data_IF_964460341231
#
_entry.id   IF_964460341231
#
_cell.length_a   1.000
_cell.length_b   1.000
_cell.length_c   1.000
_cell.angle_alpha   90.00
_cell.angle_beta   90.00
_cell.angle_gamma   90.00
#
_symmetry.space_group_name_H-M   'P 1'
#
loop_
_entity.id
_entity.type
_entity.pdbx_description
1 polymer ?
#
# COMPACT_ATOMS: atom_id res chain seq x y z
N UNK A 1 48.01 -59.90 -29.46
CA UNK A 1 47.83 -58.32 -29.39
C UNK A 1 46.52 -58.26 -28.67
N UNK A 2 47.10 -57.04 -27.99
CA UNK A 2 46.27 -56.74 -26.96
C UNK A 2 45.72 -55.64 -27.51
N UNK A 3 44.21 -55.38 -26.86
CA UNK A 3 43.49 -53.69 -26.63
C UNK A 3 42.90 -52.92 -27.57
N UNK A 4 41.52 -53.19 -27.56
CA UNK A 4 40.54 -52.86 -26.85
C UNK A 4 40.18 -50.91 -27.28
N UNK A 5 38.39 -51.25 -28.01
CA UNK A 5 37.63 -49.93 -28.76
C UNK A 5 38.07 -49.20 -27.17
N UNK A 6 38.35 -47.57 -28.04
CA UNK A 6 37.83 -46.89 -26.88
C UNK A 6 36.29 -46.12 -27.16
N UNK A 7 36.14 -46.94 -26.19
CA UNK A 7 34.32 -46.77 -25.75
C UNK A 7 34.33 -45.06 -25.38
N UNK A 8 33.76 -44.51 -25.91
CA UNK A 8 32.81 -43.04 -25.72
C UNK A 8 31.73 -43.37 -24.45
N UNK A 9 32.57 -42.63 -23.11
CA UNK A 9 32.37 -42.91 -21.92
C UNK A 9 31.58 -41.14 -21.93
N UNK A 10 30.21 -41.29 -22.50
CA UNK A 10 28.67 -40.30 -22.65
C UNK A 10 27.88 -41.07 -21.70
N UNK A 11 28.03 -41.22 -20.89
CA UNK A 11 27.28 -41.75 -19.73
C UNK A 11 26.95 -40.08 -18.84
N UNK A 12 26.50 -40.45 -17.45
CA UNK A 12 25.64 -39.99 -16.74
C UNK A 12 25.29 -38.97 -16.17
N UNK A 13 26.77 -38.05 -16.85
CA UNK A 13 27.35 -36.74 -16.18
C UNK A 13 26.40 -35.71 -17.02
N UNK A 14 26.14 -35.75 -17.97
CA UNK A 14 24.66 -34.89 -18.27
C UNK A 14 23.51 -34.15 -17.96
N UNK A 15 23.28 -35.67 -17.27
CA UNK A 15 22.01 -35.73 -16.53
C UNK A 15 21.87 -34.99 -15.02
N UNK A 16 23.33 -35.76 -14.70
CA UNK A 16 23.65 -34.91 -13.22
C UNK A 16 23.55 -33.43 -13.15
N UNK A 17 24.46 -33.06 -14.13
CA UNK A 17 24.85 -31.27 -14.42
C UNK A 17 23.53 -30.87 -14.28
N UNK A 18 22.63 -31.63 -15.27
CA UNK A 18 20.91 -31.14 -15.12
C UNK A 18 20.70 -30.70 -13.81
N UNK A 19 20.60 -31.94 -12.89
CA UNK A 19 20.24 -31.64 -11.40
C UNK A 19 20.54 -30.83 -10.61
N UNK A 20 21.99 -30.84 -11.12
CA UNK A 20 22.39 -30.00 -10.04
C UNK A 20 21.86 -28.80 -10.82
N UNK A 21 22.03 -28.48 -11.56
CA UNK A 21 21.63 -26.85 -12.29
C UNK A 21 20.17 -26.30 -11.59
N UNK A 22 19.07 -27.48 -11.67
CA UNK A 22 17.74 -27.27 -11.16
C UNK A 22 17.77 -27.24 -9.45
N UNK A 23 18.71 -28.03 -9.07
CA UNK A 23 18.82 -27.88 -7.58
C UNK A 23 19.52 -26.46 -7.31
N UNK A 24 20.42 -26.06 -7.72
CA UNK A 24 20.56 -24.71 -7.54
C UNK A 24 19.72 -23.37 -7.88
N UNK A 25 18.62 -23.80 -8.78
CA UNK A 25 17.62 -22.81 -9.22
C UNK A 25 16.60 -22.76 -8.36
N UNK A 26 16.73 -23.99 -7.62
CA UNK A 26 14.99 -23.95 -6.60
C UNK A 26 15.99 -23.91 -5.02
N UNK A 27 17.32 -23.59 -4.88
CA UNK A 27 18.13 -23.11 -3.81
C UNK A 27 17.96 -21.49 -3.53
N UNK A 28 18.64 -21.00 -4.66
CA UNK A 28 18.25 -19.64 -4.80
C UNK A 28 17.12 -18.90 -4.64
N UNK A 29 15.90 -19.68 -4.10
CA UNK A 29 14.70 -18.54 -3.39
C UNK A 29 13.98 -18.59 -5.04
N UNK A 30 14.21 -18.83 -6.25
CA UNK A 30 13.56 -18.46 -7.91
C UNK A 30 12.91 -19.36 -7.94
N UNK A 31 11.85 -19.68 -7.71
CA UNK A 31 10.67 -20.17 -7.71
C UNK A 31 10.37 -19.58 -9.67
N UNK A 32 10.37 -20.12 -10.80
CA UNK A 32 9.71 -19.21 -11.73
C UNK A 32 8.11 -19.06 -11.84
N UNK A 33 7.38 -20.50 -11.24
CA UNK A 33 6.17 -20.07 -10.49
C UNK A 33 5.58 -19.17 -9.83
N UNK A 34 6.50 -19.11 -8.63
CA UNK A 34 6.21 -17.87 -7.75
C UNK A 34 6.29 -16.59 -8.28
N UNK A 35 7.31 -16.12 -9.54
CA UNK A 35 7.66 -14.90 -9.81
C UNK A 35 6.28 -15.02 -11.02
N UNK A 36 5.74 -15.93 -11.45
CA UNK A 36 4.61 -15.59 -12.60
C UNK A 36 3.27 -15.39 -11.81
N UNK A 37 3.27 -15.96 -10.02
CA UNK A 37 2.22 -15.81 -9.64
C UNK A 37 2.19 -14.51 -8.65
N UNK A 38 3.59 -14.01 -8.72
CA UNK A 38 3.52 -12.81 -8.10
C UNK A 38 3.07 -11.27 -9.18
N UNK A 39 3.79 -11.71 -10.18
CA UNK A 39 3.14 -10.49 -11.29
C UNK A 39 1.71 -11.11 -12.02
N UNK A 40 1.31 -11.98 -11.66
CA UNK A 40 -0.30 -12.17 -11.74
C UNK A 40 -0.95 -11.40 -10.81
N UNK A 41 -0.60 -11.63 -9.35
CA UNK A 41 -1.16 -11.26 -8.64
C UNK A 41 -0.84 -9.20 -8.10
N UNK A 42 0.24 -8.61 -8.79
CA UNK A 42 0.49 -7.58 -8.78
C UNK A 42 -0.35 -7.16 -10.07
N UNK A 43 -0.23 -7.35 -11.27
CA UNK A 43 -1.94 -7.38 -12.26
C UNK A 43 -2.88 -7.03 -11.53
N UNK A 44 -3.06 -7.94 -11.15
CA UNK A 44 -4.35 -8.13 -10.69
C UNK A 44 -5.10 -6.98 -9.52
N UNK A 45 -3.99 -6.54 -8.83
CA UNK A 45 -3.88 -5.38 -8.17
C UNK A 45 -3.86 -4.18 -8.37
N UNK A 46 -3.20 -4.16 -9.58
CA UNK A 46 -2.94 -2.71 -10.15
C UNK A 46 -4.47 -2.39 -11.13
N UNK A 47 -5.00 -3.59 -11.67
CA UNK A 47 -6.29 -3.42 -12.33
C UNK A 47 -7.19 -3.37 -11.77
N UNK A 48 -7.24 -3.98 -9.88
CA UNK A 48 -8.15 -3.53 -8.99
C UNK A 48 -8.21 -2.09 -8.68
N UNK A 49 -6.87 -1.48 -8.43
CA UNK A 49 -6.73 -0.28 -8.39
C UNK A 49 -6.97 0.76 -9.77
N UNK A 50 -6.82 0.03 -10.99
CA UNK A 50 -7.20 1.11 -12.52
C UNK A 50 -9.03 0.41 -12.32
N UNK A 51 -9.55 -0.26 -11.99
CA UNK A 51 -10.74 -0.48 -11.50
C UNK A 51 -11.40 0.60 -11.02
N UNK A 52 -11.46 1.63 -9.71
CA UNK A 52 -11.19 2.84 -9.30
C UNK A 52 -11.48 3.60 -10.32
N UNK A 53 -10.61 4.08 -11.72
CA UNK A 53 -10.12 4.51 -11.99
C UNK A 53 -11.14 4.85 -13.40
N UNK A 54 -12.06 4.33 -13.58
CA UNK A 54 -12.82 4.78 -14.25
C UNK A 54 -12.96 6.21 -14.58
N UNK A 55 -12.37 6.58 -15.53
CA UNK A 55 -12.54 8.09 -16.05
C UNK A 55 -14.01 8.87 -16.16
N UNK A 56 -15.26 8.26 -15.65
CA UNK A 56 -15.97 8.65 -15.63
C UNK A 56 -16.73 9.05 -14.23
N UNK A 57 -15.44 8.06 -13.46
CA UNK A 57 -16.19 8.53 -12.05
C UNK A 57 -15.39 9.36 -11.63
N UNK A 58 -14.08 9.19 -12.02
CA UNK A 58 -13.25 10.88 -12.01
C UNK A 58 -13.53 11.60 -12.35
N UNK A 59 -13.87 12.39 -13.20
CA UNK A 59 -14.62 13.17 -13.59
C UNK A 59 -15.98 13.92 -12.73
N UNK A 60 -16.98 12.91 -12.19
CA UNK A 60 -17.55 12.95 -11.13
C UNK A 60 -17.16 13.36 -10.13
N UNK A 61 -16.01 13.13 -9.20
CA UNK A 61 -15.32 13.00 -8.68
C UNK A 61 -14.28 14.41 -8.74
N UNK A 62 -14.20 14.95 -9.71
CA UNK A 62 -13.31 16.40 -9.66
C UNK A 62 -14.58 17.43 -9.66
N UNK A 63 -15.59 17.08 -10.41
CA UNK A 63 -16.60 18.07 -10.25
C UNK A 63 -16.94 18.58 -9.10
N UNK A 64 -17.09 16.85 -8.19
CA UNK A 64 -17.68 17.22 -6.75
C UNK A 64 -16.63 18.00 -5.94
N UNK A 65 -15.17 17.94 -5.72
CA UNK A 65 -14.45 19.03 -5.27
C UNK A 65 -14.25 20.03 -5.89
N UNK A 66 -14.53 20.62 -7.10
CA UNK A 66 -14.78 21.72 -7.20
C UNK A 66 -15.75 22.66 -7.04
N UNK A 67 -16.87 21.92 -6.67
CA UNK A 67 -18.03 22.70 -5.68
C UNK A 67 -17.80 22.47 -4.48
N UNK A 68 -17.17 21.67 -3.97
CA UNK A 68 -16.58 21.43 -2.19
C UNK A 68 -15.38 23.27 -2.02
N UNK A 69 -14.23 23.24 -3.32
CA UNK A 69 -13.56 24.06 -3.32
C UNK A 69 -14.04 26.05 -3.72
N UNK A 70 -15.51 25.77 -4.15
CA UNK A 70 -16.36 26.99 -4.04
C UNK A 70 -16.75 27.53 -2.90
N UNK A 71 -17.49 26.28 -2.15
CA UNK A 71 -17.85 26.25 -0.82
C UNK A 71 -16.75 26.99 0.29
N UNK A 72 -15.82 26.01 0.43
CA UNK A 72 -14.29 26.67 0.69
C UNK A 72 -14.13 28.02 0.85
N UNK A 73 -14.00 28.59 -0.43
CA UNK A 73 -14.09 30.12 -0.91
C UNK A 73 -14.94 30.81 0.01
N UNK A 74 -16.39 30.97 -0.28
CA UNK A 74 -17.18 31.32 -0.19
C UNK A 74 -17.32 31.74 1.56
N UNK A 75 -16.69 30.55 2.24
CA UNK A 75 -16.80 30.35 3.78
C UNK A 75 -15.51 30.97 4.14
N UNK A 76 -14.38 30.96 3.78
CA UNK A 76 -13.16 32.03 3.55
C UNK A 76 -13.37 33.31 3.45
N UNK A 77 -14.05 33.48 2.03
CA UNK A 77 -14.22 35.26 1.99
C UNK A 77 -15.31 35.71 3.10
N UNK A 78 -16.42 35.17 3.34
CA UNK A 78 -17.18 35.37 4.59
C UNK A 78 -16.61 35.37 5.95
N UNK A 79 -15.50 34.51 6.40
CA UNK A 79 -14.88 34.44 7.68
C UNK A 79 -13.41 35.78 7.71
N UNK A 80 -13.11 35.81 6.41
CA UNK A 80 -11.65 36.29 6.34
C UNK A 80 -10.88 35.54 7.05
N UNK A 81 -10.70 35.49 7.93
CA UNK A 81 -9.61 34.08 8.79
C UNK A 81 -10.33 33.57 8.86
N UNK A 82 -9.66 31.83 9.03
CA UNK A 82 -10.47 30.37 8.96
C UNK A 82 -9.06 29.17 9.43
N UNK A 83 -9.19 28.43 10.55
CA UNK A 83 -8.46 27.05 10.56
C UNK A 83 -9.40 26.11 9.83
N UNK A 84 -8.37 24.55 9.31
CA UNK A 84 -9.18 23.68 8.76
C UNK A 84 -10.38 22.91 9.67
N UNK A 85 -10.28 22.94 11.08
CA UNK A 85 -10.97 22.33 11.97
C UNK A 85 -12.82 23.14 11.74
N UNK A 86 -12.72 24.10 11.64
CA UNK A 86 -14.04 25.19 11.22
C UNK A 86 -14.45 24.83 9.98
N UNK A 87 -13.22 24.77 8.44
CA UNK A 87 -13.53 24.46 7.24
C UNK A 87 -14.34 22.80 7.57
N UNK A 88 -13.91 22.10 8.36
CA UNK A 88 -13.86 20.80 8.36
C UNK A 88 -15.96 20.69 9.11
N UNK A 89 -15.80 21.40 9.99
CA UNK A 89 -17.34 21.73 10.97
C UNK A 89 -18.59 21.91 9.89
N UNK A 90 -18.07 23.03 9.23
CA UNK A 90 -18.89 23.21 8.17
C UNK A 90 -19.42 22.80 6.52
N UNK A 91 -18.36 21.94 6.36
CA UNK A 91 -18.63 21.00 5.16
C UNK A 91 -18.90 19.73 5.64
N UNK A 92 -18.68 19.81 6.83
CA UNK A 92 -18.87 18.00 7.75
C UNK A 92 -18.08 16.89 7.11
N UNK A 93 -16.91 17.50 6.78
CA UNK A 93 -15.87 16.26 6.01
C UNK A 93 -15.07 16.35 7.75
N UNK A 94 -14.33 15.37 7.44
CA UNK A 94 -12.84 15.16 7.81
C UNK A 94 -11.67 16.29 8.14
N UNK A 95 -11.38 16.30 9.07
CA UNK A 95 -10.00 17.56 9.07
C UNK A 95 -8.75 17.60 8.40
N UNK A 96 -8.32 16.22 8.26
CA UNK A 96 -7.33 15.68 7.02
C UNK A 96 -7.94 15.77 5.95
N UNK A 97 -9.22 15.72 5.17
CA UNK A 97 -10.06 16.27 4.01
C UNK A 97 -9.69 17.59 3.99
N UNK A 98 -10.15 18.46 4.76
CA UNK A 98 -9.88 19.93 4.70
C UNK A 98 -8.42 20.13 4.58
N UNK A 99 -7.97 19.98 5.53
CA UNK A 99 -5.94 20.07 5.09
C UNK A 99 -6.03 20.11 3.80
N UNK A 100 -6.02 19.23 3.20
CA UNK A 100 -5.97 18.10 1.78
C UNK A 100 -6.13 19.53 0.85
N UNK A 101 -7.95 20.08 0.73
CA UNK A 101 -8.61 20.54 -0.25
C UNK A 101 -8.08 21.98 0.08
N UNK A 102 -7.60 22.56 1.14
CA UNK A 102 -6.69 23.96 1.38
C UNK A 102 -5.39 23.90 0.87
N UNK A 103 -4.57 22.49 1.15
CA UNK A 103 -3.47 22.66 0.24
C UNK A 103 -3.57 23.24 -1.15
N UNK A 104 -4.65 22.17 -1.91
CA UNK A 104 -5.29 22.09 -2.98
C UNK A 104 -5.76 23.58 -3.90
N UNK A 105 -6.28 24.21 -2.75
CA UNK A 105 -6.40 25.90 -3.29
C UNK A 105 -5.63 26.72 -3.10
N UNK A 106 -4.32 26.27 -2.04
CA UNK A 106 -3.63 26.81 -1.78
C UNK A 106 -2.37 27.48 -3.23
N UNK A 107 -1.97 25.68 -3.59
CA UNK A 107 -1.45 26.07 -4.66
C UNK A 107 -1.86 26.60 -5.95
N UNK A 108 -3.25 26.40 -6.38
CA UNK A 108 -4.11 26.98 -7.21
C UNK A 108 -4.18 28.93 -6.81
N UNK A 109 -3.37 29.08 -5.83
CA UNK A 109 -3.37 30.50 -5.57
C UNK A 109 -4.37 31.39 -4.96
N UNK A 110 -5.27 30.61 -4.99
CA UNK A 110 -7.13 30.87 -4.73
C UNK A 110 -7.08 31.45 -2.87
N UNK A 111 -5.96 30.95 -2.18
CA UNK A 111 -6.21 31.48 -1.03
C UNK A 111 -4.52 31.40 -0.39
N UNK A 112 -4.58 32.32 0.98
CA UNK A 112 -2.98 31.95 1.35
C UNK A 112 -3.06 31.59 2.62
N UNK A 113 -2.25 30.70 3.12
CA UNK A 113 -2.00 30.29 4.41
C UNK A 113 -0.97 30.78 4.87
N UNK A 114 -1.44 31.84 6.20
CA UNK A 114 -0.78 32.95 7.15
C UNK A 114 -0.21 32.12 8.19
N UNK A 115 -0.72 31.20 8.94
CA UNK A 115 -0.40 30.40 9.83
C UNK A 115 -0.03 28.91 9.58
N UNK A 116 0.76 28.82 10.50
CA UNK A 116 1.57 27.39 10.91
C UNK A 116 2.04 27.52 12.41
N UNK A 117 1.10 26.75 13.19
CA UNK A 117 1.70 26.49 14.62
C UNK A 117 2.18 24.92 14.79
N UNK A 118 2.51 24.69 15.92
CA UNK A 118 3.60 23.55 17.07
C UNK A 118 2.34 22.86 17.13
N UNK A 119 1.81 21.61 16.23
CA UNK A 119 1.08 20.94 17.03
C UNK A 119 1.14 20.26 18.43
N UNK A 120 0.83 20.21 20.01
CA UNK A 120 1.04 19.72 20.55
C UNK A 120 0.54 17.91 20.24
N UNK A 121 1.45 17.16 20.32
CA UNK A 121 0.79 15.75 19.86
C UNK A 121 0.59 14.57 21.67
N UNK A 122 -0.37 14.87 21.17
CA UNK A 122 -1.51 14.21 22.68
C UNK A 122 -0.71 12.74 22.49
N UNK A 123 0.28 12.63 23.15
CA UNK A 123 0.70 11.17 23.43
C UNK A 123 -0.40 10.47 24.59
N UNK A 124 -1.03 8.98 23.49
CA UNK A 124 -1.88 8.55 24.26
C UNK A 124 -2.93 7.54 23.08
N UNK A 125 -2.85 6.51 22.96
CA UNK A 125 -1.90 5.36 24.00
C UNK A 125 -2.12 3.85 23.66
N UNK A 126 -0.57 3.79 23.05
CA UNK A 126 -0.48 2.19 22.87
C UNK A 126 -0.88 1.59 24.08
N UNK A 127 -2.06 0.88 23.78
CA UNK A 127 -2.22 -0.38 24.07
C UNK A 127 -2.37 -1.34 23.27
N UNK A 128 -0.93 -1.85 23.07
CA UNK A 128 -0.79 -3.54 22.92
C UNK A 128 -1.35 -4.36 23.85
N UNK A 129 -2.83 -4.97 22.89
CA UNK A 129 -3.43 -6.31 24.01
C UNK A 129 -2.64 -7.27 23.43
N UNK A 130 -2.13 -7.29 24.82
CA UNK A 130 -1.68 -8.83 24.87
C UNK A 130 -2.41 -9.78 25.36
N UNK A 131 -2.35 -10.50 24.54
CA UNK A 131 -3.60 -11.79 24.70
C UNK A 131 -2.64 -13.06 24.58
N UNK A 132 -1.85 -13.29 25.76
CA UNK A 132 -0.89 -14.53 25.61
C UNK A 132 -2.70 -15.51 25.89
N UNK A 133 -2.57 -16.68 24.70
CA UNK A 133 -3.07 -17.69 25.69
C UNK A 133 -2.75 -19.10 26.32
N UNK A 134 -3.51 -18.96 27.60
CA UNK A 134 -2.59 -20.03 28.77
C UNK A 134 -3.29 -21.28 28.32
N UNK A 135 -2.30 -22.07 27.87
CA UNK A 135 -2.55 -23.98 27.72
C UNK A 135 -2.13 -24.61 28.94
N UNK A 136 -2.84 -25.30 29.44
CA UNK A 136 -2.41 -26.68 30.20
C UNK A 136 -2.47 -26.68 31.77
N UNK A 137 -4.33 -27.07 31.92
CA UNK A 137 -4.28 -28.39 32.69
C UNK A 137 -3.09 -28.88 34.17
N UNK A 138 -3.97 -28.89 35.63
CA UNK A 138 -3.53 -29.91 36.22
C UNK A 138 -4.58 -29.75 37.80
N UNK A 139 -4.96 -30.57 38.31
CA UNK A 139 -6.05 -32.02 37.73
C UNK A 139 -6.90 -32.21 39.06
N UNK A 140 -7.86 -33.08 38.98
CA UNK A 140 -8.79 -33.32 40.05
C UNK A 140 -8.82 -34.42 40.24
N UNK A 141 -8.59 -35.23 41.11
CA UNK A 141 -8.54 -37.01 41.25
C UNK A 141 -9.44 -36.71 42.92
N UNK A 142 -10.40 -37.69 42.41
CA UNK A 142 -11.59 -38.85 43.42
C UNK A 142 -10.43 -38.51 44.92
#
# INVERSE_FOLDING_TARGET
MAEENSSQDSGPDMMRKASEMKDKMLKDGFSPMEMCRQMTSAVAKAAEMGSYANPELRTLFEDWIQEIEKEILVFVADKGKTDPGEIAVNLRINEDSAVFLISRLAQKKKIKITGIETGEQDARDNKISSENPGEEEKECKT
#
